data_IF_431003429712
#
_entry.id   IF_431003429712
#
_cell.length_a   1.000
_cell.length_b   1.000
_cell.length_c   1.000
_cell.angle_alpha   90.00
_cell.angle_beta   90.00
_cell.angle_gamma   90.00
#
_symmetry.space_group_name_H-M   'P 1'
#
loop_
_entity.id
_entity.type
_entity.pdbx_description
1 polymer ?
#
# COMPACT_ATOMS: atom_id res chain seq x y z
N UNK A 1 -20.31 -21.83 -21.48
CA UNK A 1 -19.02 -22.59 -20.81
C UNK A 1 -18.16 -21.18 -20.10
N UNK A 2 -18.38 -20.86 -19.35
CA UNK A 2 -19.13 -20.89 -17.94
C UNK A 2 -19.06 -19.59 -17.45
N UNK A 3 -20.20 -20.05 -16.25
CA UNK A 3 -21.00 -19.13 -15.52
C UNK A 3 -20.37 -17.84 -15.27
N UNK A 4 -21.40 -16.60 -15.71
CA UNK A 4 -21.22 -15.62 -15.24
C UNK A 4 -23.11 -15.46 -14.72
N UNK A 5 -23.36 -16.25 -13.30
CA UNK A 5 -24.47 -16.07 -12.98
C UNK A 5 -24.26 -15.77 -11.12
N UNK A 6 -23.16 -15.21 -10.85
CA UNK A 6 -23.50 -14.78 -9.46
C UNK A 6 -23.36 -12.94 -9.11
N UNK A 7 -24.52 -12.17 -8.59
CA UNK A 7 -24.44 -11.10 -8.65
C UNK A 7 -22.69 -10.37 -7.75
N UNK A 8 -22.16 -9.74 -8.99
CA UNK A 8 -20.75 -9.82 -8.89
C UNK A 8 -21.02 -8.48 -7.64
N UNK A 9 -20.37 -8.76 -6.36
CA UNK A 9 -19.96 -7.69 -5.96
C UNK A 9 -19.21 -6.67 -6.66
N UNK A 10 -19.92 -5.17 -6.47
CA UNK A 10 -19.51 -3.84 -7.23
C UNK A 10 -18.19 -3.89 -6.66
N UNK A 11 -17.74 -4.09 -5.60
CA UNK A 11 -16.10 -3.66 -4.52
C UNK A 11 -15.42 -4.77 -5.19
N UNK A 12 -15.84 -5.90 -5.39
CA UNK A 12 -14.84 -6.96 -6.05
C UNK A 12 -14.64 -6.89 -7.67
N UNK A 13 -15.84 -6.25 -8.22
CA UNK A 13 -15.46 -5.79 -9.77
C UNK A 13 -14.33 -4.47 -9.26
N UNK A 14 -14.47 -3.74 -8.62
CA UNK A 14 -13.60 -2.19 -8.68
C UNK A 14 -11.77 -2.31 -8.05
N UNK A 15 -12.41 -3.59 -7.51
CA UNK A 15 -10.63 -4.16 -6.88
C UNK A 15 -10.11 -4.53 -8.16
N UNK A 16 -10.70 -5.25 -8.77
CA UNK A 16 -10.39 -5.58 -9.85
C UNK A 16 -9.70 -5.11 -11.05
N UNK A 17 -10.66 -4.26 -11.42
CA UNK A 17 -10.32 -2.78 -12.04
C UNK A 17 -8.77 -2.11 -11.66
N UNK A 18 -9.04 -1.67 -10.25
CA UNK A 18 -8.27 -1.23 -9.82
C UNK A 18 -6.88 -2.19 -9.87
N UNK A 19 -6.44 -3.17 -9.80
CA UNK A 19 -5.23 -4.00 -9.88
C UNK A 19 -4.82 -3.98 -12.02
N UNK A 20 -5.87 -3.75 -12.62
CA UNK A 20 -5.29 -3.34 -13.97
C UNK A 20 -5.15 -2.50 -14.42
N UNK A 21 -5.85 -0.98 -13.41
CA UNK A 21 -5.61 0.18 -13.92
C UNK A 21 -4.17 0.43 -13.71
N UNK A 22 -3.58 -0.02 -12.29
CA UNK A 22 -2.55 0.50 -11.82
C UNK A 22 -0.74 0.04 -12.44
N UNK A 23 -1.69 -1.32 -13.42
CA UNK A 23 -0.38 -1.64 -14.20
C UNK A 23 -0.01 -0.42 -15.22
N UNK A 24 -0.89 0.40 -15.81
CA UNK A 24 -0.55 1.01 -17.04
C UNK A 24 -0.17 2.87 -16.46
N UNK A 25 0.31 2.36 -15.24
CA UNK A 25 1.02 4.30 -14.59
C UNK A 25 1.73 4.56 -14.94
N UNK A 26 2.62 4.51 -16.09
CA UNK A 26 3.40 5.24 -17.11
C UNK A 26 2.70 6.35 -17.83
N UNK A 27 0.92 5.65 -18.09
CA UNK A 27 0.80 7.03 -18.91
C UNK A 27 -0.36 8.03 -18.20
N UNK A 28 0.33 9.07 -18.53
CA UNK A 28 -0.42 10.03 -17.41
C UNK A 28 -1.81 9.92 -16.94
N UNK A 29 -2.88 10.06 -17.67
CA UNK A 29 -4.69 9.79 -17.89
C UNK A 29 -4.82 8.60 -17.08
N UNK A 30 -3.50 7.30 -17.36
CA UNK A 30 -4.16 6.26 -16.22
C UNK A 30 -3.14 6.12 -14.97
N UNK A 31 -2.32 7.10 -14.64
CA UNK A 31 -1.80 7.51 -13.54
C UNK A 31 -2.86 8.21 -12.79
N UNK A 32 -3.91 9.26 -13.10
CA UNK A 32 -4.58 10.51 -12.38
C UNK A 32 -6.10 9.33 -12.77
N UNK A 33 -6.15 8.44 -13.60
CA UNK A 33 -7.29 7.49 -13.33
C UNK A 33 -7.48 6.33 -11.87
N UNK A 34 -5.91 5.85 -11.78
CA UNK A 34 -5.65 4.98 -10.77
C UNK A 34 -5.61 5.87 -9.32
N UNK A 35 -4.74 7.07 -9.45
CA UNK A 35 -4.96 8.04 -7.81
C UNK A 35 -6.45 8.14 -8.17
N UNK A 36 -7.25 8.14 -8.64
CA UNK A 36 -9.04 8.62 -8.20
C UNK A 36 -9.63 7.18 -7.94
N UNK A 37 -8.85 6.17 -8.44
CA UNK A 37 -9.60 4.53 -7.74
C UNK A 37 -8.75 4.68 -6.44
N UNK A 38 -8.04 5.12 -6.16
CA UNK A 38 -7.09 5.14 -4.60
C UNK A 38 -8.10 5.44 -3.97
N UNK A 39 -8.49 7.28 -3.78
CA UNK A 39 -8.93 7.90 -3.92
C UNK A 39 -10.59 7.44 -3.15
N UNK A 40 -11.16 7.04 -4.18
CA UNK A 40 -12.62 5.96 -3.44
C UNK A 40 -12.39 5.07 -2.81
N UNK A 41 -11.24 4.45 -2.59
CA UNK A 41 -11.36 3.37 -1.40
C UNK A 41 -10.49 4.09 -0.46
N UNK A 42 -9.63 4.77 -0.43
CA UNK A 42 -9.68 5.90 1.11
C UNK A 42 -10.98 5.94 1.72
N UNK A 43 -12.11 7.20 0.95
CA UNK A 43 -13.28 7.06 1.64
C UNK A 43 -14.18 6.18 1.56
N UNK A 44 -13.55 4.44 0.97
CA UNK A 44 -14.48 3.65 1.61
C UNK A 44 -14.12 3.04 3.10
N UNK A 45 -12.44 3.01 2.91
CA UNK A 45 -11.58 2.55 4.78
C UNK A 45 -12.11 3.36 5.45
N UNK A 46 -12.53 4.58 5.20
CA UNK A 46 -12.84 5.61 6.34
C UNK A 46 -14.26 5.37 6.78
N UNK A 47 -15.26 5.04 5.96
CA UNK A 47 -16.74 4.68 6.93
C UNK A 47 -16.87 2.96 7.05
N UNK A 48 -17.34 2.91 8.68
CA UNK A 48 -17.38 2.15 9.30
C UNK A 48 -18.43 0.88 8.74
N UNK A 49 -19.57 1.06 8.44
CA UNK A 49 -20.37 -0.11 7.51
C UNK A 49 -19.81 -0.70 6.78
N UNK A 50 -18.57 -0.16 5.48
CA UNK A 50 -18.21 -0.43 4.31
C UNK A 50 -17.20 -1.77 5.20
N UNK A 51 -16.34 -0.37 6.01
CA UNK A 51 -15.14 -1.96 6.59
C UNK A 51 -15.70 -2.86 7.58
N UNK A 52 -16.65 -2.72 8.01
CA UNK A 52 -17.74 -4.25 8.64
C UNK A 52 -17.87 -4.77 7.65
N UNK A 53 -18.79 -4.85 7.07
CA UNK A 53 -18.65 -5.59 5.88
C UNK A 53 -18.13 -6.12 5.01
N UNK A 54 -16.57 -4.90 4.58
CA UNK A 54 -15.48 -6.19 4.26
C UNK A 54 -14.51 -6.48 4.97
N UNK A 55 -14.56 -6.83 6.09
CA UNK A 55 -14.14 -7.55 7.34
C UNK A 55 -14.55 -8.72 7.70
N UNK A 56 -16.51 -8.71 7.34
CA UNK A 56 -16.88 -9.62 8.12
C UNK A 56 -16.50 -11.28 7.19
N UNK A 57 -16.20 -12.41 7.90
CA UNK A 57 -15.50 -13.52 7.78
C UNK A 57 -16.91 -14.75 6.88
N UNK A 58 -18.03 -14.19 7.17
CA UNK A 58 -19.16 -14.68 6.69
C UNK A 58 -19.35 -14.35 5.09
N UNK A 59 -19.00 -13.28 4.74
CA UNK A 59 -19.02 -12.44 3.43
C UNK A 59 -18.01 -12.40 2.72
N UNK A 60 -18.03 -13.04 1.69
CA UNK A 60 -16.79 -13.65 1.10
C UNK A 60 -16.36 -14.06 -0.69
N UNK A 61 -15.96 -13.28 -1.08
CA UNK A 61 -15.46 -13.19 -2.39
C UNK A 61 -14.16 -13.82 -2.96
N UNK A 62 -14.33 -14.29 -4.31
CA UNK A 62 -13.55 -14.53 -5.02
C UNK A 62 -12.84 -13.46 -5.75
N UNK A 63 -11.84 -12.74 -6.10
CA UNK A 63 -11.28 -11.09 -5.88
C UNK A 63 -10.04 -11.79 -7.04
N UNK A 64 -10.12 -11.43 -8.48
CA UNK A 64 -8.91 -11.56 -9.12
C UNK A 64 -8.30 -11.00 -9.28
N UNK A 65 -6.87 -10.34 -8.45
CA UNK A 65 -5.96 -9.23 -9.25
C UNK A 65 -5.04 -9.66 -9.61
N UNK A 66 -5.36 -8.24 -11.03
CA UNK A 66 -3.90 -8.38 -11.81
C UNK A 66 -2.41 -8.06 -10.67
N UNK A 67 -2.00 -9.47 -11.63
CA UNK A 67 -0.54 -8.79 -11.10
C UNK A 67 0.73 -8.58 -12.15
N UNK A 68 1.73 -8.14 -12.07
CA UNK A 68 2.76 -7.15 -12.85
C UNK A 68 3.74 -8.53 -12.98
N UNK A 69 4.07 -8.67 -14.60
CA UNK A 69 5.13 -9.70 -14.32
C UNK A 69 6.05 -9.19 -14.21
N UNK A 70 6.86 -10.14 -13.01
CA UNK A 70 7.95 -9.79 -12.72
C UNK A 70 9.07 -11.10 -13.11
N UNK A 71 10.33 -10.93 -12.94
CA UNK A 71 11.50 -11.78 -13.62
C UNK A 71 11.38 -13.22 -12.67
N UNK A 72 11.07 -12.77 -10.96
CA UNK A 72 11.41 -14.08 -9.92
C UNK A 72 9.58 -15.05 -9.84
N UNK A 73 8.43 -13.92 -10.37
CA UNK A 73 7.35 -14.79 -10.44
C UNK A 73 6.72 -15.33 -11.26
N UNK A 74 6.78 -16.94 -10.66
CA UNK A 74 6.11 -18.27 -11.78
C UNK A 74 4.64 -17.43 -11.80
N UNK A 75 4.41 -18.00 -13.04
CA UNK A 75 2.98 -17.77 -13.74
C UNK A 75 2.32 -18.81 -13.22
N UNK A 76 1.50 -18.52 -11.77
CA UNK A 76 0.72 -19.05 -11.21
C UNK A 76 -0.70 -19.20 -11.81
N UNK A 77 -0.97 -20.54 -12.20
CA UNK A 77 -1.84 -20.89 -12.72
C UNK A 77 -3.61 -20.65 -11.35
N UNK A 78 -3.79 -19.42 -11.53
CA UNK A 78 -4.57 -18.83 -10.49
C UNK A 78 -6.47 -19.55 -10.94
N UNK A 79 -6.12 -20.81 -10.95
CA UNK A 79 -7.26 -22.11 -11.49
C UNK A 79 -8.17 -21.64 -10.08
N UNK A 80 -7.78 -21.81 -8.85
CA UNK A 80 -7.85 -22.29 -7.10
C UNK A 80 -8.28 -20.61 -6.64
N UNK A 81 -8.28 -19.71 -6.75
CA UNK A 81 -8.20 -18.31 -5.48
C UNK A 81 -9.77 -19.07 -4.36
N UNK A 82 -8.96 -18.94 -3.18
CA UNK A 82 -10.27 -19.07 -2.23
C UNK A 82 -11.26 -17.75 -1.79
N UNK A 83 -12.47 -18.07 -1.92
CA UNK A 83 -13.06 -16.76 -1.71
C UNK A 83 -12.55 -16.73 -0.14
N UNK A 84 -12.83 -15.54 0.25
CA UNK A 84 -12.12 -14.33 1.14
C UNK A 84 -12.94 -13.32 1.56
N UNK A 85 -12.76 -12.38 2.78
CA UNK A 85 -13.30 -11.00 3.15
C UNK A 85 -12.46 -9.75 2.16
N UNK A 86 -13.60 -9.09 1.75
CA UNK A 86 -12.77 -8.34 0.49
C UNK A 86 -11.56 -7.29 1.05
N UNK A 87 -11.52 -7.23 2.61
CA UNK A 87 -10.49 -6.38 3.24
C UNK A 87 -8.96 -7.27 3.18
N UNK A 88 -9.03 -8.68 2.74
CA UNK A 88 -7.82 -9.07 1.74
C UNK A 88 -7.12 -9.25 0.83
N UNK A 89 -8.49 -9.00 -0.25
CA UNK A 89 -8.28 -8.45 -1.50
C UNK A 89 -7.78 -7.29 -1.70
N UNK A 90 -8.63 -6.22 -0.79
CA UNK A 90 -7.82 -5.18 -1.37
C UNK A 90 -6.35 -4.45 -0.07
N UNK A 91 -6.14 -5.52 0.78
CA UNK A 91 -4.20 -5.24 1.17
C UNK A 91 -3.68 -6.26 0.36
N UNK A 92 -3.92 -7.11 -0.26
CA UNK A 92 -3.27 -8.08 -1.70
C UNK A 92 -2.86 -6.89 -2.38
N UNK A 93 -4.15 -6.04 -3.02
CA UNK A 93 -4.09 -5.00 -4.26
C UNK A 93 -2.42 -3.94 -3.83
N UNK A 94 -3.52 -3.30 -2.62
CA UNK A 94 -1.87 -2.62 -1.79
C UNK A 94 -0.74 -3.23 -1.87
N UNK A 95 -0.34 -3.75 -1.58
CA UNK A 95 0.41 -4.99 -1.91
C UNK A 95 1.35 -5.06 -2.98
N UNK A 96 0.21 -5.22 -3.68
CA UNK A 96 0.83 -5.56 -5.32
C UNK A 96 1.30 -4.38 -5.76
N UNK A 97 0.56 -2.91 -5.26
CA UNK A 97 1.20 -1.85 -6.06
C UNK A 97 2.62 -1.34 -5.14
N UNK A 98 2.95 -1.81 -3.81
CA UNK A 98 4.35 -2.06 -2.93
C UNK A 98 5.52 -2.51 -3.62
N UNK A 99 5.18 -3.70 -4.79
CA UNK A 99 6.15 -4.66 -5.35
C UNK A 99 6.05 -3.94 -6.83
N UNK A 100 5.00 -3.75 -7.62
CA UNK A 100 5.43 -3.82 -8.90
C UNK A 100 5.92 -2.32 -9.14
N UNK A 101 5.69 -1.24 -7.90
CA UNK A 101 5.58 0.42 -8.34
C UNK A 101 7.30 1.12 -7.91
N UNK A 102 8.13 0.47 -7.03
CA UNK A 102 9.45 0.84 -7.20
C UNK A 102 10.20 0.76 -8.22
N UNK A 103 9.98 2.24 -8.96
CA UNK A 103 10.37 2.18 -9.87
C UNK A 103 10.77 4.25 -9.86
N UNK A 104 11.81 4.04 -10.54
CA UNK A 104 12.63 5.04 -11.14
C UNK A 104 11.48 6.78 -10.82
N UNK A 105 10.51 6.78 -12.21
CA UNK A 105 9.80 7.55 -12.08
C UNK A 105 8.63 7.40 -10.58
N UNK A 106 9.00 7.65 -9.52
CA UNK A 106 8.51 7.23 -7.99
C UNK A 106 7.03 7.89 -7.95
N UNK A 107 6.06 6.96 -8.05
CA UNK A 107 4.73 7.61 -7.71
C UNK A 107 4.01 7.95 -6.42
N UNK A 108 5.01 9.26 -5.89
CA UNK A 108 4.79 9.69 -4.47
C UNK A 108 3.68 9.60 -4.10
N UNK A 109 2.54 10.82 -4.87
CA UNK A 109 1.33 10.71 -4.40
C UNK A 109 0.61 8.83 -4.12
N UNK A 110 0.55 8.48 -5.03
CA UNK A 110 -0.08 7.34 -5.50
C UNK A 110 0.65 6.15 -3.85
N UNK A 111 1.94 6.16 -4.02
CA UNK A 111 2.05 5.42 -2.19
C UNK A 111 2.00 6.24 -1.06
N UNK A 112 1.53 7.86 -1.00
CA UNK A 112 1.07 7.86 -0.11
C UNK A 112 -0.47 7.80 0.58
N UNK A 113 -0.78 7.56 -0.94
CA UNK A 113 -2.90 7.12 -0.51
C UNK A 113 -2.79 5.65 -0.25
N UNK A 114 -1.71 4.70 -0.97
CA UNK A 114 -1.81 3.30 -0.55
C UNK A 114 -1.04 2.82 0.85
N UNK A 115 -0.44 3.39 1.48
CA UNK A 115 0.25 3.45 2.79
C UNK A 115 -1.09 4.06 3.70
N UNK A 116 -1.54 5.25 2.84
CA UNK A 116 -3.09 5.81 3.99
C UNK A 116 -3.85 4.53 3.97
N UNK A 117 -4.11 3.86 2.74
CA UNK A 117 -5.40 2.99 2.97
C UNK A 117 -5.12 1.59 3.82
N UNK A 118 -3.88 1.14 3.85
CA UNK A 118 -3.63 0.15 4.71
C UNK A 118 -3.58 0.35 6.04
N UNK A 119 -2.98 1.53 6.53
CA UNK A 119 -2.95 2.24 7.91
C UNK A 119 -4.55 2.26 8.32
N UNK A 120 -5.13 2.97 7.72
CA UNK A 120 -6.86 2.79 7.91
C UNK A 120 -7.32 1.56 8.49
N UNK A 121 -7.35 0.27 7.40
CA UNK A 121 -7.55 -0.80 7.82
C UNK A 121 -7.17 -1.54 9.00
N UNK A 122 -5.51 -1.43 9.27
CA UNK A 122 -5.51 -1.61 10.46
C UNK A 122 -5.74 -1.28 11.49
N UNK A 123 -5.98 0.14 11.09
CA UNK A 123 -6.80 0.62 12.22
C UNK A 123 -8.36 0.40 12.96
N UNK A 124 -8.96 0.07 11.84
CA UNK A 124 -10.13 -0.86 11.78
C UNK A 124 -10.12 -1.77 12.71
N UNK A 125 -9.27 -2.38 12.51
CA UNK A 125 -8.87 -3.86 13.09
C UNK A 125 -8.25 -3.56 14.29
N UNK A 126 -7.57 -2.82 14.53
CA UNK A 126 -7.31 -2.39 15.94
C UNK A 126 -8.80 -2.06 16.42
N UNK A 127 -9.19 -1.11 16.30
CA UNK A 127 -10.49 -0.75 16.89
C UNK A 127 -11.55 -1.38 17.30
N UNK A 128 -11.47 -2.24 16.38
CA UNK A 128 -12.93 -3.31 16.55
C UNK A 128 -12.42 -5.06 17.03
N UNK A 129 -10.85 -5.06 16.94
CA UNK A 129 -10.26 -6.07 17.66
C UNK A 129 -10.85 -7.04 16.47
N UNK A 130 -11.15 -6.83 15.34
CA UNK A 130 -11.18 -7.99 14.06
C UNK A 130 -9.73 -8.19 13.60
N UNK A 131 -9.53 -10.17 13.58
CA UNK A 131 -9.05 -10.87 13.54
C UNK A 131 -8.51 -11.37 11.81
N UNK A 132 -8.33 -11.12 10.92
CA UNK A 132 -8.13 -11.38 9.65
C UNK A 132 -7.29 -12.78 9.48
N UNK A 133 -7.79 -13.68 8.76
CA UNK A 133 -7.01 -14.50 8.35
C UNK A 133 -6.28 -13.86 6.95
N UNK A 134 -5.03 -13.76 7.22
CA UNK A 134 -3.88 -13.39 6.72
C UNK A 134 -2.33 -13.22 6.64
N UNK A 135 -1.74 -13.52 5.71
CA UNK A 135 -0.80 -13.94 6.13
C UNK A 135 0.21 -12.60 5.99
N UNK A 136 0.61 -11.90 6.97
CA UNK A 136 1.38 -10.51 7.28
C UNK A 136 2.68 -10.14 6.54
N UNK A 137 3.73 -11.55 6.99
CA UNK A 137 5.24 -11.47 6.99
C UNK A 137 4.85 -11.10 5.61
N UNK A 138 4.40 -11.48 3.87
CA UNK A 138 4.15 -10.86 2.72
C UNK A 138 4.45 -9.36 2.55
N UNK A 139 3.23 -8.54 3.80
CA UNK A 139 3.35 -7.29 3.48
C UNK A 139 4.47 -6.78 4.19
N UNK A 140 4.90 -7.06 5.39
CA UNK A 140 5.68 -6.44 5.84
C UNK A 140 7.10 -6.81 5.14
N UNK A 141 7.29 -7.03 4.42
CA UNK A 141 8.11 -7.92 3.68
C UNK A 141 8.82 -6.66 2.45
N UNK A 142 7.05 -6.14 2.06
CA UNK A 142 6.98 -5.12 0.87
C UNK A 142 7.23 -3.97 1.74
N UNK A 143 6.66 -3.59 2.85
CA UNK A 143 7.13 -2.17 3.60
C UNK A 143 8.69 -1.98 3.82
N UNK A 144 8.92 -3.32 4.80
CA UNK A 144 10.79 -3.03 4.58
C UNK A 144 11.53 -2.62 2.74
N UNK A 145 11.05 -3.41 2.10
CA UNK A 145 11.75 -3.22 0.96
C UNK A 145 11.56 -1.78 0.30
N UNK A 146 10.27 -1.08 0.41
CA UNK A 146 9.87 -0.16 0.11
C UNK A 146 10.72 1.47 0.68
N UNK A 147 11.52 0.60 2.00
CA UNK A 147 12.08 1.90 3.43
C UNK A 147 13.06 1.32 2.84
N UNK A 148 13.67 0.42 1.98
CA UNK A 148 14.66 0.37 1.70
C UNK A 148 15.60 1.19 -0.07
N UNK A 149 14.03 1.02 -0.55
CA UNK A 149 14.02 1.45 -2.02
C UNK A 149 14.55 3.09 -1.95
N UNK A 150 13.92 3.73 -0.73
CA UNK A 150 13.19 4.83 -0.83
C UNK A 150 14.99 5.80 -0.27
N UNK A 151 16.01 4.34 0.70
CA UNK A 151 16.97 5.15 1.05
C UNK A 151 18.37 5.45 -0.31
N UNK A 152 18.11 4.13 -1.20
CA UNK A 152 18.81 3.96 -2.09
C UNK A 152 18.61 5.21 -3.35
N UNK A 153 17.05 5.60 -3.53
CA UNK A 153 16.87 6.58 -4.17
C UNK A 153 17.02 8.40 -3.87
N UNK A 154 17.98 8.71 -2.62
CA UNK A 154 17.61 9.64 -2.18
C UNK A 154 18.40 10.94 -2.98
N UNK A 155 19.13 10.47 -3.73
CA UNK A 155 19.88 11.76 -4.68
C UNK A 155 19.05 12.32 -5.69
N UNK A 156 17.83 10.93 -5.68
CA UNK A 156 17.16 11.11 -7.02
C UNK A 156 16.02 11.60 -6.49
N UNK A 157 15.45 12.03 -5.36
CA UNK A 157 14.01 11.84 -4.98
C UNK A 157 13.77 13.16 -4.41
N UNK A 158 14.69 13.05 -2.77
CA UNK A 158 14.88 14.29 -2.24
C UNK A 158 14.75 15.90 -2.63
N UNK A 159 14.60 16.25 -3.96
CA UNK A 159 14.73 17.17 -4.59
C UNK A 159 13.47 18.25 -4.80
N UNK A 160 12.40 17.26 -4.50
CA UNK A 160 11.31 17.46 -5.19
C UNK A 160 10.02 16.78 -3.88
N UNK A 161 10.21 15.81 -2.86
CA UNK A 161 9.20 15.23 -2.36
C UNK A 161 9.68 15.03 -0.80
N UNK A 162 9.12 15.22 0.76
CA UNK A 162 9.17 14.77 1.92
C UNK A 162 9.20 13.25 1.80
N UNK A 163 10.63 12.37 1.57
CA UNK A 163 10.39 10.98 1.84
C UNK A 163 10.24 10.89 2.76
N UNK A 164 10.76 11.66 3.78
CA UNK A 164 10.67 11.06 5.69
C UNK A 164 9.42 11.01 5.90
N UNK A 165 8.20 12.01 5.23
CA UNK A 165 6.80 12.00 6.14
C UNK A 165 6.27 10.37 5.44
N UNK A 166 7.11 10.14 4.14
CA UNK A 166 6.23 8.70 3.73
C UNK A 166 6.94 7.68 4.25
N UNK A 167 7.88 7.69 4.81
CA UNK A 167 9.04 6.27 5.25
C UNK A 167 8.08 6.64 7.14
N UNK A 168 8.13 7.45 7.32
CA UNK A 168 7.72 7.93 9.22
C UNK A 168 6.21 7.09 8.84
N UNK A 169 5.11 7.00 8.04
CA UNK A 169 3.73 6.86 7.42
C UNK A 169 4.04 4.44 7.49
N UNK A 170 5.18 4.43 6.66
CA UNK A 170 5.55 3.27 6.91
C UNK A 170 5.91 2.69 8.56
N UNK A 171 6.80 3.37 8.83
CA UNK A 171 7.18 3.07 10.14
C UNK A 171 6.02 3.22 11.33
N UNK A 172 5.30 3.78 11.04
CA UNK A 172 3.75 3.98 12.02
C UNK A 172 3.05 2.84 11.87
N UNK A 173 2.82 1.81 10.63
CA UNK A 173 2.34 0.13 10.05
C UNK A 173 2.87 -0.20 11.19
N UNK A 174 4.41 -0.34 11.46
CA UNK A 174 5.20 -1.22 12.33
C UNK A 174 5.04 -0.82 13.53
N UNK A 175 4.85 0.12 14.39
CA UNK A 175 4.61 0.48 15.59
C UNK A 175 3.23 0.09 15.46
N UNK A 176 2.56 -0.02 14.87
CA UNK A 176 1.10 -0.59 14.94
C UNK A 176 0.73 -1.69 15.59
N UNK A 177 2.06 -3.04 14.54
CA UNK A 177 1.61 -4.03 15.21
C UNK A 177 2.89 -4.28 16.33
N UNK A 178 3.95 -3.34 16.25
CA UNK A 178 4.29 -4.00 17.63
C UNK A 178 3.56 -3.27 18.78
N UNK A 179 3.03 -2.49 19.23
CA UNK A 179 2.14 -2.00 19.84
C UNK A 179 0.61 -2.50 20.14
N UNK A 180 0.06 -2.69 19.33
CA UNK A 180 -1.38 -3.49 19.04
C UNK A 180 -1.43 -5.00 18.99
N UNK A 181 -0.35 -5.26 18.28
CA UNK A 181 -0.75 -6.45 17.38
C UNK A 181 -1.09 -7.67 17.82
N UNK A 182 -1.61 -7.86 19.54
CA UNK A 182 -2.69 -8.52 20.30
C UNK A 182 -4.18 -8.42 20.05
N UNK A 183 -4.31 -7.03 19.86
CA UNK A 183 -6.06 -6.75 19.40
C UNK A 183 -6.20 -7.44 17.96
N UNK A 184 -5.43 -7.65 17.06
CA UNK A 184 -5.98 -7.89 15.98
C UNK A 184 -5.29 -8.60 14.87
N UNK A 185 -3.83 -9.51 14.98
CA UNK A 185 -3.36 -10.52 14.92
C UNK A 185 -4.29 -11.35 15.11
N UNK A 186 -4.05 -12.54 14.33
CA UNK A 186 -4.88 -13.72 14.47
C UNK A 186 -4.12 -14.57 15.36
N UNK A 187 -3.01 -14.98 15.61
CA UNK A 187 -2.44 -15.52 16.45
C UNK A 187 -1.06 -14.48 17.12
N UNK A 188 -0.64 -15.27 18.19
CA UNK A 188 0.57 -14.98 18.50
C UNK A 188 1.88 -15.56 17.78
N UNK A 189 1.82 -16.64 16.95
CA UNK A 189 3.06 -16.61 16.07
C UNK A 189 3.25 -15.32 15.12
N UNK A 190 2.01 -14.75 14.75
CA UNK A 190 2.47 -13.98 13.57
C UNK A 190 2.38 -12.45 14.30
N UNK A 191 2.89 -12.42 15.66
CA UNK A 191 3.11 -11.65 16.70
C UNK A 191 4.95 -11.66 16.65
N UNK A 192 5.50 -13.04 16.93
CA UNK A 192 6.26 -12.95 16.63
C UNK A 192 7.45 -12.80 16.04
N UNK A 193 6.51 -13.55 14.66
CA UNK A 193 7.14 -13.21 13.10
C UNK A 193 7.17 -11.61 12.49
N UNK A 194 6.58 -10.69 13.17
CA UNK A 194 6.93 -9.06 13.00
C UNK A 194 8.32 -8.45 13.83
N UNK A 195 8.09 -9.32 14.84
CA UNK A 195 10.06 -8.87 15.65
C UNK A 195 10.69 -9.52 14.92
N UNK A 196 10.60 -10.87 14.91
CA UNK A 196 11.53 -11.64 14.24
C UNK A 196 12.01 -11.02 12.35
N UNK A 197 10.48 -10.11 11.72
CA UNK A 197 11.14 -9.84 10.30
C UNK A 197 11.91 -8.61 10.92
N UNK A 198 11.33 -7.78 12.11
CA UNK A 198 11.87 -6.50 12.27
C UNK A 198 13.79 -6.49 12.77
N UNK A 199 13.90 -7.47 13.29
CA UNK A 199 15.20 -8.32 13.82
C UNK A 199 16.20 -8.73 12.78
N UNK A 200 15.48 -9.28 12.06
CA UNK A 200 16.37 -9.82 10.75
C UNK A 200 16.37 -9.09 9.85
N UNK A 201 15.97 -7.40 9.31
CA UNK A 201 16.05 -6.66 8.64
C UNK A 201 16.73 -5.38 9.41
N UNK A 202 16.86 -5.49 11.04
CA UNK A 202 17.50 -4.32 11.27
C UNK A 202 18.32 -3.04 10.65
N UNK A 203 19.17 -3.87 9.88
CA UNK A 203 20.13 -2.94 8.75
C UNK A 203 19.47 -1.91 8.39
N UNK A 204 18.35 -1.96 7.66
CA UNK A 204 17.34 -1.43 6.72
C UNK A 204 16.78 -0.17 8.02
N UNK A 205 16.29 -0.88 9.03
CA UNK A 205 16.01 0.72 10.05
C UNK A 205 17.53 0.79 10.50
N UNK A 206 18.08 0.53 10.56
CA UNK A 206 19.83 1.70 11.25
C UNK A 206 20.06 2.21 9.99
N UNK A 207 20.11 2.08 8.71
CA UNK A 207 20.25 3.31 7.55
C UNK A 207 19.16 3.74 7.50
N UNK A 208 17.86 3.80 7.55
CA UNK A 208 17.04 4.71 7.54
C UNK A 208 17.07 5.95 9.11
N UNK A 209 17.81 5.21 9.60
CA UNK A 209 18.12 6.13 11.33
C UNK A 209 19.22 7.05 10.41
N UNK A 210 19.77 6.67 10.36
CA UNK A 210 21.31 7.48 9.77
C UNK A 210 20.70 8.44 8.89
N UNK A 211 19.85 8.02 8.11
CA UNK A 211 19.52 8.77 6.30
C UNK A 211 18.95 9.84 7.13
N UNK A 212 17.62 9.72 7.88
CA UNK A 212 17.16 10.71 8.52
C UNK A 212 17.93 11.73 9.61
N UNK A 213 18.95 10.92 10.56
CA UNK A 213 19.98 11.64 11.07
C UNK A 213 20.62 12.85 10.51
N UNK A 214 21.02 12.47 9.02
CA UNK A 214 21.55 13.39 8.36
C UNK A 214 20.68 14.55 7.89
N UNK A 215 19.56 14.64 7.93
CA UNK A 215 18.76 15.78 7.59
C UNK A 215 18.32 16.55 8.57
N UNK A 216 18.26 15.82 10.03
CA UNK A 216 18.16 16.57 11.00
C UNK A 216 19.10 17.47 11.39
N UNK A 217 20.31 16.94 11.26
CA UNK A 217 21.56 18.11 11.73
C UNK A 217 21.82 19.21 10.84
N UNK A 218 21.43 19.07 9.45
CA UNK A 218 21.65 19.82 8.71
C UNK A 218 20.33 20.95 8.56
N UNK A 219 20.64 22.28 8.02
CA UNK A 219 19.66 23.05 7.70
C UNK A 219 18.94 23.00 6.79
N UNK A 220 17.48 22.33 6.31
CA UNK A 220 17.00 22.03 5.45
C UNK A 220 15.61 22.51 5.63
N UNK A 221 14.32 22.00 4.62
CA UNK A 221 13.23 21.91 4.21
C UNK A 221 12.85 20.68 5.02
N UNK A 222 13.41 19.43 4.98
CA UNK A 222 12.90 18.28 5.29
C UNK A 222 13.47 17.82 7.24
N UNK A 223 14.21 18.98 7.58
CA UNK A 223 14.31 18.87 8.99
C UNK A 223 13.23 18.20 9.84
N UNK A 224 12.08 19.03 10.06
CA UNK A 224 11.12 18.37 10.76
C UNK A 224 10.59 17.23 10.55
N UNK A 225 10.78 16.75 9.46
CA UNK A 225 10.11 15.35 9.00
C UNK A 225 11.20 14.23 9.26
N UNK A 226 12.16 14.48 9.23
CA UNK A 226 13.49 13.77 9.44
C UNK A 226 13.33 13.38 10.88
N UNK A 227 13.47 14.68 11.81
CA UNK A 227 12.88 14.68 12.94
C UNK A 227 11.59 13.61 13.56
N UNK A 228 11.16 13.71 13.14
CA UNK A 228 9.40 13.29 13.19
C UNK A 228 10.01 11.62 12.86
N UNK A 229 10.20 11.51 11.79
CA UNK A 229 10.75 9.86 11.51
C UNK A 229 11.81 9.21 12.29
N UNK A 230 12.92 10.22 12.91
CA UNK A 230 13.76 9.51 14.30
C UNK A 230 13.03 9.21 15.25
N UNK A 231 12.11 9.96 15.63
CA UNK A 231 11.28 9.96 16.84
C UNK A 231 10.22 8.16 16.76
N UNK A 232 9.49 8.54 15.28
CA UNK A 232 8.71 7.13 15.32
C UNK A 232 9.70 6.00 14.97
N UNK A 233 11.00 5.58 14.71
CA UNK A 233 12.00 4.15 14.86
C UNK A 233 12.30 3.86 16.02
N UNK A 234 12.06 4.93 16.92
CA UNK A 234 12.67 4.86 18.66
C UNK A 234 12.55 3.19 18.98
N UNK A 235 11.33 2.90 19.22
CA UNK A 235 10.94 1.46 19.72
C UNK A 235 11.33 0.60 18.86
N UNK A 236 11.27 0.53 17.40
CA UNK A 236 12.07 -0.01 16.49
C UNK A 236 13.31 -0.36 16.80
N UNK A 237 14.19 0.67 17.01
CA UNK A 237 15.97 0.27 17.74
C UNK A 237 15.77 -0.07 18.77
N UNK A 238 14.64 -0.01 19.68
CA UNK A 238 15.18 -0.74 21.19
C UNK A 238 15.00 -2.62 20.61
N UNK A 239 14.23 -2.60 19.91
CA UNK A 239 13.66 -4.39 19.62
C UNK A 239 15.07 -4.53 19.03
N UNK A 240 15.60 -4.39 18.02
CA UNK A 240 16.78 -4.72 17.21
C UNK A 240 17.79 -4.38 17.92
N UNK A 241 18.31 -3.52 18.92
CA UNK A 241 19.49 -3.41 19.66
C UNK A 241 19.03 -4.35 20.86
N UNK A 242 18.32 -4.74 21.49
CA UNK A 242 18.19 -5.61 22.50
C UNK A 242 18.16 -6.97 22.25
N UNK A 243 17.36 -7.25 20.95
CA UNK A 243 17.40 -8.84 20.52
C UNK A 243 18.65 -9.17 19.68
N UNK A 244 19.67 -8.15 18.79
CA UNK A 244 20.68 -8.11 18.21
C UNK A 244 21.73 -8.62 19.47
N UNK A 245 21.85 -8.35 20.63
CA UNK A 245 22.46 -8.71 21.56
C UNK A 245 22.59 -10.10 22.13
N UNK A 246 21.07 -10.13 22.42
CA UNK A 246 20.75 -11.55 22.64
C UNK A 246 21.36 -12.77 21.56
N UNK A 247 21.38 -12.46 20.46
CA UNK A 247 21.39 -13.12 19.52
C UNK A 247 23.27 -13.72 19.23
N UNK A 248 23.45 -12.48 19.08
CA UNK A 248 24.82 -12.40 19.49
C UNK A 248 25.52 -13.08 20.29
N UNK A 249 24.96 -12.97 21.48
CA UNK A 249 25.52 -13.64 22.70
C UNK A 249 25.15 -15.29 22.70
N UNK A 250 23.84 -15.26 21.88
CA UNK A 250 23.98 -17.02 22.15
C UNK A 250 24.36 -17.97 20.33
N UNK A 251 24.51 -16.61 19.62
CA UNK A 251 25.51 -17.49 18.46
C UNK A 251 26.37 -17.60 18.65
N UNK A 252 27.81 -17.33 20.01
CA UNK A 252 28.79 -17.63 20.09
C UNK A 252 28.89 -18.42 20.86
N UNK A 253 27.62 -19.03 21.68
CA UNK A 253 27.50 -20.39 22.60
C UNK A 253 27.08 -21.57 21.02
N UNK A 254 27.01 -21.14 19.93
CA UNK A 254 27.11 -22.34 19.08
C UNK A 254 27.95 -22.31 17.81
N UNK A 255 28.32 -23.63 17.00
CA UNK A 255 28.60 -23.50 15.93
C UNK A 255 28.59 -23.61 14.72
N UNK A 256 27.89 -23.56 14.78
CA UNK A 256 26.38 -23.70 13.32
C UNK A 256 25.72 -21.98 13.50
N UNK A 257 25.51 -21.84 12.68
CA UNK A 257 24.34 -20.58 12.17
C UNK A 257 23.15 -20.42 12.34
N UNK A 258 22.03 -19.59 13.16
CA UNK A 258 21.42 -19.71 13.97
C UNK A 258 19.74 -19.88 12.92
N UNK A 259 19.27 -21.12 13.03
CA UNK A 259 17.92 -21.01 12.25
C UNK A 259 16.81 -20.26 13.09
N UNK A 260 15.97 -20.04 11.79
CA UNK A 260 15.04 -19.08 11.93
C UNK A 260 14.27 -19.61 13.35
N UNK A 261 13.71 -20.88 13.25
CA UNK A 261 12.82 -21.05 14.98
C UNK A 261 13.57 -20.90 16.15
N UNK A 262 15.14 -21.31 15.61
CA UNK A 262 15.80 -20.81 17.25
C UNK A 262 15.96 -19.65 17.64
N UNK A 263 16.36 -18.26 16.27
CA UNK A 263 15.73 -17.18 16.63
C UNK A 263 14.42 -16.53 16.86
N UNK A 264 13.54 -17.07 16.48
CA UNK A 264 11.99 -17.05 17.00
C UNK A 264 12.03 -17.21 18.34
N UNK A 265 12.43 -18.63 18.90
CA UNK A 265 12.66 -19.02 20.58
C UNK A 265 13.19 -18.20 20.87
N UNK A 266 14.04 -17.64 21.06
CA UNK A 266 15.09 -16.38 21.64
C UNK A 266 14.02 -15.24 22.31
N UNK A 267 13.19 -14.71 20.56
CA UNK A 267 12.85 -13.49 20.89
C UNK A 267 11.22 -13.89 21.80
N UNK A 268 10.79 -15.09 21.77
CA UNK A 268 9.84 -15.59 23.00
C UNK A 268 9.97 -15.40 24.29
N UNK A 269 11.37 -15.56 24.52
CA UNK A 269 11.82 -16.16 25.85
C UNK A 269 12.45 -15.07 26.14
N UNK A 270 12.29 -13.69 26.03
CA UNK A 270 12.98 -12.47 26.34
C UNK A 270 12.06 -11.47 25.73
N UNK A 271 10.96 -11.63 25.79
CA UNK A 271 9.56 -10.21 25.69
C UNK A 271 9.75 -9.50 27.23
N UNK A 272 9.56 -10.07 28.14
CA UNK A 272 9.71 -9.92 29.41
C UNK A 272 10.92 -8.74 30.06
N UNK A 273 11.57 -9.13 29.06
CA UNK A 273 13.15 -7.89 29.45
C UNK A 273 12.98 -6.54 28.43
N UNK A 274 12.32 -6.72 27.26
CA UNK A 274 12.15 -5.77 26.45
C UNK A 274 10.91 -4.57 27.13
N UNK A 275 12.03 -3.46 27.40
CA UNK A 275 11.35 -1.83 27.48
C UNK A 275 10.99 -0.81 26.55
N UNK A 276 9.48 -1.02 25.83
CA UNK A 276 9.24 0.11 24.59
C UNK A 276 8.70 1.23 25.66
N UNK A 277 8.80 2.17 24.48
CA UNK A 277 7.98 3.56 24.67
C UNK A 277 6.49 3.35 24.36
N UNK A 278 5.74 4.14 24.99
CA UNK A 278 4.45 4.04 24.80
C UNK A 278 4.59 5.29 23.40
N UNK A 279 3.65 4.93 22.52
CA UNK A 279 3.37 5.78 21.30
C UNK A 279 1.80 6.11 21.16
N UNK A 280 1.64 7.52 21.53
CA UNK A 280 0.51 7.86 20.97
C UNK A 280 -0.36 7.69 19.95
N UNK A 281 -1.41 8.17 19.58
CA UNK A 281 -2.00 8.29 18.19
C UNK A 281 -1.51 7.53 16.93
N UNK A 282 -0.83 6.14 17.00
CA UNK A 282 -0.24 5.93 15.92
C UNK A 282 -1.62 5.30 15.39
N UNK A 283 -2.91 5.13 15.45
CA UNK A 283 -4.20 4.76 14.94
C UNK A 283 -4.97 5.72 14.00
N UNK A 284 -4.68 7.20 14.66
CA UNK A 284 -4.64 8.44 13.76
C UNK A 284 -4.45 8.92 12.48
N UNK A 285 -5.46 8.74 12.16
CA UNK A 285 -5.03 9.45 10.24
C UNK A 285 -5.87 10.43 10.05
N UNK A 286 -5.29 11.52 9.00
CA UNK A 286 -6.50 12.24 8.50
C UNK A 286 -7.32 12.05 8.00
N UNK A 287 -8.68 12.22 7.93
CA UNK A 287 -9.52 11.99 7.49
C UNK A 287 -9.72 12.79 5.83
N UNK A 288 -9.73 12.73 4.66
CA UNK A 288 -10.28 12.58 3.77
C UNK A 288 -10.86 13.76 3.53
N UNK A 289 -10.26 14.58 2.62
CA UNK A 289 -10.73 16.42 2.54
C UNK A 289 -10.50 16.71 1.04
N UNK A 290 -11.19 17.01 0.79
CA UNK A 290 -11.56 17.31 -0.74
C UNK A 290 -10.71 18.97 -1.04
N UNK A 291 -11.21 19.46 -0.07
CA UNK A 291 -10.99 21.25 -0.02
C UNK A 291 -9.15 21.58 0.07
N UNK A 292 -8.50 21.09 0.48
CA UNK A 292 -6.94 21.29 0.17
C UNK A 292 -6.12 20.89 -0.39
N UNK A 293 -6.17 20.02 -1.06
CA UNK A 293 -4.88 19.50 -1.89
C UNK A 293 -5.55 18.68 -3.04
N UNK A 294 -7.34 18.63 -3.21
CA UNK A 294 -7.41 17.42 -4.20
C UNK A 294 -8.03 18.41 -5.54
N UNK A 295 -8.31 19.48 -5.37
CA UNK A 295 -9.50 20.19 -6.22
C UNK A 295 -8.74 20.86 -7.63
N UNK A 296 -7.71 21.10 -7.61
CA UNK A 296 -6.90 21.65 -8.64
C UNK A 296 -6.81 19.79 -9.31
N UNK A 297 -6.87 18.99 -9.10
CA UNK A 297 -6.63 17.16 -9.63
C UNK A 297 -8.08 16.85 -10.08
N UNK A 298 -9.17 17.46 -9.24
CA UNK A 298 -10.68 17.16 -10.04
C UNK A 298 -10.82 17.77 -11.10
N UNK A 299 -10.26 19.25 -11.23
CA UNK A 299 -11.29 20.04 -11.48
C UNK A 299 -10.06 20.01 -13.50
N UNK A 300 -9.22 18.97 -13.16
CA UNK A 300 -8.10 18.66 -14.43
C UNK A 300 -9.06 17.63 -14.94
N UNK A 301 -9.35 16.60 -13.85
CA UNK A 301 -10.06 15.45 -14.77
C UNK A 301 -11.39 16.03 -15.32
N UNK A 302 -11.71 16.60 -14.69
CA UNK A 302 -13.12 17.22 -15.22
C UNK A 302 -13.21 18.07 -16.34
N UNK A 303 -12.15 18.60 -16.55
CA UNK A 303 -11.75 19.34 -17.91
C UNK A 303 -11.21 18.60 -19.12
N UNK A 304 -10.63 17.66 -18.55
CA UNK A 304 -9.68 16.86 -19.99
C UNK A 304 -11.12 15.52 -20.33
N UNK A 305 -11.88 15.08 -19.25
CA UNK A 305 -13.33 14.14 -19.72
C UNK A 305 -14.23 14.90 -20.73
N UNK A 306 -14.36 16.49 -20.30
CA UNK A 306 -15.37 17.24 -20.99
C UNK A 306 -14.64 17.56 -22.30
N UNK A 307 -13.44 17.50 -22.31
CA UNK A 307 -12.96 17.82 -23.45
C UNK A 307 -12.24 16.50 -24.56
N UNK A 308 -12.29 15.48 -23.86
CA UNK A 308 -12.27 13.99 -24.60
C UNK A 308 -13.92 14.22 -25.21
N UNK A 309 -14.98 13.84 -24.58
CA UNK A 309 -16.43 14.14 -24.85
C UNK A 309 -16.61 15.14 -25.59
N UNK A 310 -16.18 16.47 -26.00
CA UNK A 310 -16.37 17.10 -27.22
C UNK A 310 -15.74 16.85 -28.51
N UNK A 311 -14.79 16.53 -28.06
CA UNK A 311 -13.31 15.95 -29.47
C UNK A 311 -14.40 14.65 -30.10
N UNK A 312 -15.00 13.85 -28.89
CA UNK A 312 -15.63 12.08 -30.10
C UNK A 312 -16.56 12.62 -30.60
N UNK A 313 -17.77 13.44 -29.54
CA UNK A 313 -18.79 14.13 -30.05
C UNK A 313 -18.78 14.82 -31.38
N UNK A 314 -17.25 15.89 -31.41
CA UNK A 314 -17.22 16.66 -32.94
C UNK A 314 -16.70 15.63 -34.12
N UNK A 315 -15.79 14.53 -33.72
CA UNK A 315 -15.89 13.36 -34.95
C UNK A 315 -16.99 12.26 -35.21
N UNK A 316 -18.32 12.59 -34.29
CA UNK A 316 -19.16 11.69 -34.35
C UNK A 316 -20.40 12.89 -35.32
N UNK A 317 -19.98 14.40 -35.36
CA UNK A 317 -20.68 14.44 -36.03
C UNK A 317 -20.47 14.94 -37.35
N UNK A 318 -18.87 15.03 -37.35
CA UNK A 318 -18.20 15.42 -38.51
C UNK A 318 -18.37 14.23 -39.74
N UNK A 319 -18.34 13.01 -39.09
CA UNK A 319 -18.90 12.00 -39.82
C UNK A 319 -19.60 11.42 -40.10
N UNK A 320 -21.08 11.93 -39.15
CA UNK A 320 -22.67 12.27 -39.98
C UNK A 320 -22.76 12.67 -40.68
N UNK A 321 -22.29 13.88 -40.97
CA UNK A 321 -22.05 15.05 -42.17
C UNK A 321 -21.55 14.11 -43.08
N UNK A 322 -20.15 14.06 -43.04
CA UNK A 322 -19.63 12.94 -44.07
C UNK A 322 -20.79 11.93 -44.79
N UNK A 323 -20.59 11.17 -44.08
CA UNK A 323 -22.11 10.04 -44.58
C UNK A 323 -23.35 10.89 -45.28
N UNK A 324 -23.75 11.75 -44.40
CA UNK A 324 -25.09 12.55 -44.91
C UNK A 324 -24.98 13.44 -46.44
N UNK A 325 -23.91 13.39 -46.57
CA UNK A 325 -23.14 13.82 -47.91
C UNK A 325 -22.86 13.30 -48.94
N UNK A 326 -22.01 12.46 -48.87
CA UNK A 326 -21.85 10.92 -49.43
C UNK A 326 -23.43 10.48 -49.88
N UNK A 327 -24.31 10.21 -48.90
CA UNK A 327 -25.65 9.97 -49.36
C UNK A 327 -26.40 10.83 -49.82
N UNK A 328 -26.57 12.23 -49.95
CA UNK A 328 -26.68 13.31 -50.89
C UNK A 328 -26.34 13.45 -52.46
N UNK A 329 -25.04 12.78 -52.50
CA UNK A 329 -24.64 12.68 -53.79
C UNK A 329 -24.80 11.67 -54.51
N UNK A 330 -25.42 10.62 -54.04
CA UNK A 330 -25.77 8.95 -54.38
C UNK A 330 -26.87 9.60 -54.92
N UNK A 331 -27.78 10.44 -54.38
CA UNK A 331 -29.12 10.23 -55.20
C UNK A 331 -28.92 10.69 -56.74
N UNK A 332 -28.98 9.84 -57.35
CA UNK A 332 -29.05 10.42 -59.16
C UNK A 332 -30.48 11.32 -59.20
N UNK A 333 -30.26 12.18 -59.83
CA UNK A 333 -31.29 13.52 -59.78
C UNK A 333 -32.11 12.58 -61.19
N UNK A 334 -32.77 11.80 -60.64
CA UNK A 334 -34.42 12.20 -61.31
C UNK A 334 -35.39 12.64 -62.10
N UNK A 335 -35.02 12.69 -63.36
CA UNK A 335 -35.41 14.06 -64.16
C UNK A 335 -34.94 15.51 -64.65
#
# INVERSE_FOLDING_TARGET
>A
MDDFSGSNNLLSVFLEYCSIIQQFSKNEDMCNTTKLCYLILLCITEDEFANATMHDENVTFTVYLHKAPMRHRKRSSEKNLPSRPLAVALLDLMMEFIWSHMMRNFPFDLYTKCIGIIQRILSFQKRTRTRLSYSWRPLWNALICLLKFLQNCESQLTKHRDLFQLASRVINIFNLFITFGDTFLRTPEAYDEVFYETVRCYHVFDNLYAFAFRYANNDNEFKESALKLMVNLTNIRLITNHFNTKIETFSNTQNNPLTENQVLDLIRNNYDTLALKLHDDLDQYDNYSEKTSEASFFANIARNTIGQYRRQYSLDTNSSVQLSNILLNEVPTIS
#
